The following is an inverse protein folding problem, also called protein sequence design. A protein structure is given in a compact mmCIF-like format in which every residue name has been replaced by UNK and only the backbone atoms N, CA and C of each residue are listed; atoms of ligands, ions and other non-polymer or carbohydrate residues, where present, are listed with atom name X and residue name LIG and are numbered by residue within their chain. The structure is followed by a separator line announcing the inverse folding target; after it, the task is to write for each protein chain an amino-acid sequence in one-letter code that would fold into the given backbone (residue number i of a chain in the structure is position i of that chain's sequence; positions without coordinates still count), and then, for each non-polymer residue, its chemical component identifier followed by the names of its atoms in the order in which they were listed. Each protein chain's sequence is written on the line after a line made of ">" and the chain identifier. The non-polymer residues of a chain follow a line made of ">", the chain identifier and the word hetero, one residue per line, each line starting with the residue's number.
data_IF_265798065468
#
_entry.id   IF_265798065468
#
_cell.length_a   1.000
_cell.length_b   1.000
_cell.length_c   1.000
_cell.angle_alpha   90.00
_cell.angle_beta   90.00
_cell.angle_gamma   90.00
#
_symmetry.space_group_name_H-M   'P 1'
#
loop_
_entity.id
_entity.type
_entity.pdbx_description
1 polymer ?
#
# COMPACT_ATOMS: atom_id res chain seq x y z
N UNK A 1 12.13 22.95 -13.49
CA UNK A 1 13.02 23.39 -13.07
C UNK A 1 13.61 22.95 -11.59
N UNK A 2 14.87 23.55 -11.65
CA UNK A 2 15.62 23.06 -10.53
C UNK A 2 15.18 23.51 -8.83
N UNK A 3 15.28 23.13 -7.83
CA UNK A 3 14.32 23.53 -6.63
C UNK A 3 15.20 24.77 -5.88
N UNK A 4 14.38 25.58 -5.88
CA UNK A 4 14.69 27.15 -5.62
C UNK A 4 15.71 26.88 -3.92
N UNK A 5 15.14 25.72 -3.02
CA UNK A 5 16.26 25.83 -1.60
C UNK A 5 16.43 25.28 -2.41
N UNK A 6 17.63 24.32 -2.80
CA UNK A 6 18.28 23.82 -3.11
C UNK A 6 19.61 24.06 -3.99
N UNK A 7 19.04 25.34 -4.67
CA UNK A 7 19.73 26.67 -5.30
C UNK A 7 20.37 27.68 -4.49
N UNK A 8 19.63 27.92 -3.45
CA UNK A 8 19.40 29.21 -2.86
C UNK A 8 20.81 29.01 -1.43
N UNK A 9 20.68 27.69 -0.89
CA UNK A 9 21.24 26.78 -0.03
C UNK A 9 22.63 26.34 -0.05
N UNK A 10 22.96 25.47 -1.35
CA UNK A 10 23.12 24.17 -1.89
C UNK A 10 22.96 23.10 -1.08
N UNK A 11 21.90 23.34 -0.41
CA UNK A 11 21.08 21.79 0.06
C UNK A 11 19.83 22.13 0.52
N UNK A 12 19.11 20.99 0.56
CA UNK A 12 17.58 20.91 1.34
C UNK A 12 17.69 19.60 2.21
N UNK A 13 17.21 19.72 2.80
CA UNK A 13 16.35 18.68 4.02
C UNK A 13 15.34 17.95 3.70
N UNK A 14 15.62 16.71 3.88
CA UNK A 14 13.97 15.79 3.59
C UNK A 14 13.95 14.92 4.50
N UNK A 15 13.21 15.46 5.61
CA UNK A 15 12.48 14.49 6.50
C UNK A 15 11.88 13.72 6.18
N UNK A 16 12.16 12.40 7.33
CA UNK A 16 11.27 11.00 6.47
C UNK A 16 11.68 10.39 4.93
N UNK A 17 12.82 10.80 4.43
CA UNK A 17 13.06 9.84 3.26
C UNK A 17 13.10 8.76 3.13
N UNK A 18 13.26 8.03 4.23
CA UNK A 18 13.05 6.35 4.47
C UNK A 18 12.54 6.46 5.87
N UNK A 19 11.37 5.56 5.99
CA UNK A 19 11.39 5.33 7.27
C UNK A 19 12.09 4.91 8.74
N UNK A 20 12.02 6.01 9.94
CA UNK A 20 13.28 5.40 10.87
C UNK A 20 13.21 4.37 11.20
N UNK A 21 12.03 3.25 11.17
CA UNK A 21 12.34 1.70 11.07
C UNK A 21 12.98 0.75 9.82
N UNK A 22 12.45 1.56 8.61
CA UNK A 22 13.18 1.20 7.91
C UNK A 22 14.58 1.28 7.90
N UNK A 23 15.51 2.63 8.35
CA UNK A 23 16.67 3.03 8.46
C UNK A 23 17.15 1.98 9.77
N UNK A 24 16.61 1.70 10.83
CA UNK A 24 17.14 1.21 11.78
C UNK A 24 17.28 -0.35 10.76
N UNK A 25 16.27 -0.63 10.10
CA UNK A 25 16.49 -2.09 9.44
C UNK A 25 17.95 -2.38 8.50
N UNK A 26 17.89 -1.23 7.64
CA UNK A 26 19.28 -1.12 6.83
C UNK A 26 20.49 -0.90 7.66
N UNK A 27 20.67 -0.10 8.61
CA UNK A 27 21.53 -0.27 9.67
C UNK A 27 22.07 -1.63 10.06
N UNK A 28 21.07 -2.34 10.68
CA UNK A 28 21.14 -3.82 11.16
C UNK A 28 21.78 -4.48 10.54
N UNK A 29 21.48 -4.28 9.04
CA UNK A 29 21.63 -5.44 7.58
C UNK A 29 22.73 -4.99 7.44
N UNK A 30 23.50 -3.83 7.40
CA UNK A 30 24.49 -3.32 6.78
C UNK A 30 25.96 -3.65 8.35
N UNK A 31 25.40 -3.63 9.08
CA UNK A 31 26.49 -3.57 10.55
C UNK A 31 26.73 -5.28 10.58
N UNK A 32 25.59 -6.02 10.58
CA UNK A 32 25.99 -7.47 10.61
C UNK A 32 26.83 -7.89 9.08
N UNK A 33 26.92 -7.29 8.10
CA UNK A 33 28.10 -7.57 6.47
C UNK A 33 28.90 -7.39 7.43
N UNK A 34 28.75 -6.03 7.98
CA UNK A 34 30.47 -5.45 8.33
C UNK A 34 31.09 -6.58 9.40
N UNK A 35 30.51 -7.13 9.95
CA UNK A 35 30.86 -8.22 11.16
C UNK A 35 30.91 -9.54 10.50
N UNK A 36 30.55 -9.61 9.63
CA UNK A 36 30.58 -11.01 9.15
C UNK A 36 31.37 -11.18 8.08
N UNK A 37 32.04 -10.15 7.21
CA UNK A 37 32.58 -9.74 5.85
C UNK A 37 33.57 -8.67 6.92
N UNK A 38 35.09 -8.73 6.57
CA UNK A 38 36.24 -7.77 6.42
C UNK A 38 36.08 -6.87 5.86
N UNK A 39 34.97 -5.59 6.02
CA UNK A 39 35.33 -4.68 5.20
C UNK A 39 35.98 -3.70 5.31
N UNK A 40 36.59 -2.74 4.50
CA UNK A 40 37.66 -2.26 4.65
C UNK A 40 37.55 -0.71 4.75
N UNK A 41 38.31 0.01 5.87
CA UNK A 41 38.62 0.80 6.48
C UNK A 41 38.65 1.96 5.19
N UNK A 42 37.69 3.61 5.58
CA UNK A 42 37.10 4.49 4.77
C UNK A 42 38.58 4.97 4.74
N UNK A 43 39.45 5.68 3.50
CA UNK A 43 40.53 6.24 3.18
C UNK A 43 40.40 7.48 3.50
N UNK A 44 39.10 8.49 3.83
CA UNK A 44 38.89 9.55 3.93
C UNK A 44 38.69 9.98 5.34
N UNK A 45 38.40 9.18 6.07
CA UNK A 45 37.71 9.46 7.58
C UNK A 45 38.80 8.01 8.42
N UNK A 46 39.47 8.40 9.36
CA UNK A 46 40.01 7.71 10.36
C UNK A 46 38.67 7.20 11.22
N UNK A 47 38.77 5.73 11.50
CA UNK A 47 38.05 4.63 12.63
C UNK A 47 36.44 4.73 12.10
N UNK A 48 37.03 4.59 10.41
CA UNK A 48 35.25 4.31 10.02
C UNK A 48 35.61 3.59 9.01
N UNK A 49 34.51 2.30 8.81
CA UNK A 49 34.40 1.22 7.85
C UNK A 49 33.75 1.56 6.75
N UNK A 50 33.97 1.66 5.34
CA UNK A 50 33.40 1.97 4.44
C UNK A 50 33.23 0.88 3.24
N UNK A 51 31.83 1.32 2.20
CA UNK A 51 31.52 -0.01 1.48
C UNK A 51 30.82 1.16 0.32
N UNK A 52 31.39 0.29 -0.73
CA UNK A 52 30.74 0.86 -2.23
C UNK A 52 29.82 0.01 -2.54
N UNK A 53 28.56 0.80 -3.15
CA UNK A 53 27.62 -0.59 -3.70
C UNK A 53 27.18 -1.77 -3.07
N UNK A 54 27.04 -1.50 -1.24
CA UNK A 54 26.31 -2.63 -1.18
C UNK A 54 25.23 -2.91 -1.40
N UNK A 55 24.41 -3.72 -2.14
CA UNK A 55 23.35 -4.21 -2.24
C UNK A 55 22.28 -3.27 -2.47
N UNK A 56 21.69 -4.06 -0.88
CA UNK A 56 20.74 -3.17 -0.04
C UNK A 56 20.54 -1.69 -0.74
N UNK A 57 21.33 -0.97 -0.71
CA UNK A 57 21.66 0.57 -0.73
C UNK A 57 21.56 0.75 -2.25
N UNK A 58 22.21 0.13 -3.29
CA UNK A 58 22.12 0.30 -5.03
C UNK A 58 20.47 0.00 -5.26
N UNK A 59 19.72 -1.13 -4.36
CA UNK A 59 18.10 -1.58 -4.52
C UNK A 59 17.49 -0.12 -4.27
N UNK A 60 18.27 0.36 -2.94
CA UNK A 60 16.83 1.51 -1.98
C UNK A 60 17.86 2.82 -3.66
N UNK A 61 18.96 2.99 -3.87
CA UNK A 61 18.99 4.12 -5.10
C UNK A 61 18.60 4.15 -6.12
N UNK A 62 17.92 2.81 -6.73
CA UNK A 62 17.07 2.85 -7.62
C UNK A 62 15.74 3.26 -7.32
N UNK A 63 15.26 2.05 -6.70
CA UNK A 63 13.87 2.84 -5.88
C UNK A 63 13.20 4.14 -5.64
N UNK A 64 14.37 4.88 -5.21
CA UNK A 64 14.29 6.11 -4.93
C UNK A 64 14.41 7.43 -5.78
N UNK A 65 14.75 6.95 -6.68
CA UNK A 65 15.49 7.73 -8.46
C UNK A 65 14.66 8.99 -8.87
N UNK A 66 12.89 8.25 -8.83
CA UNK A 66 11.83 9.17 -9.31
C UNK A 66 11.68 10.24 -8.37
N UNK A 67 11.58 9.94 -6.97
CA UNK A 67 11.65 10.46 -6.09
C UNK A 67 12.78 11.81 -5.81
N UNK A 68 13.78 11.17 -6.01
CA UNK A 68 15.02 12.13 -5.91
C UNK A 68 14.96 13.14 -6.89
N UNK A 69 14.47 12.71 -8.41
CA UNK A 69 14.41 13.66 -9.62
C UNK A 69 13.10 14.69 -9.49
N UNK A 70 12.11 13.89 -8.53
CA UNK A 70 11.49 15.06 -8.59
C UNK A 70 11.37 16.32 -7.59
N UNK A 71 12.52 15.92 -6.09
CA UNK A 71 13.04 16.52 -5.25
C UNK A 71 13.65 17.91 -6.16
N UNK A 72 14.46 17.49 -6.69
CA UNK A 72 15.62 18.11 -7.25
C UNK A 72 15.19 18.83 -7.93
N UNK A 73 14.12 18.41 -8.78
CA UNK A 73 13.46 19.08 -9.81
C UNK A 73 13.60 19.05 -11.49
N UNK A 74 14.47 18.18 -11.37
CA UNK A 74 15.16 17.76 -12.69
C UNK A 74 15.51 16.48 -12.77
N UNK A 75 15.26 15.77 -13.97
CA UNK A 75 15.33 14.24 -14.08
C UNK A 75 17.36 14.18 -13.44
N UNK A 76 17.16 13.24 -13.21
CA UNK A 76 18.81 12.54 -12.26
C UNK A 76 18.95 11.43 -12.78
N UNK A 77 20.63 10.63 -12.54
CA UNK A 77 20.85 9.38 -12.97
C UNK A 77 21.28 8.88 -12.16
N UNK A 78 21.30 7.51 -11.37
CA UNK A 78 22.22 7.29 -10.30
C UNK A 78 23.39 7.17 -10.68
N UNK A 79 24.21 6.99 -10.25
CA UNK A 79 25.89 6.78 -10.03
C UNK A 79 26.40 5.69 -9.09
N UNK A 80 26.23 5.90 -7.95
CA UNK A 80 26.38 4.85 -6.61
C UNK A 80 26.09 4.87 -5.61
N UNK A 81 26.75 4.06 -4.78
CA UNK A 81 25.98 3.97 -3.03
C UNK A 81 27.52 3.80 -2.59
N UNK A 82 27.57 4.83 -1.33
CA UNK A 82 28.74 4.88 -0.60
C UNK A 82 27.58 4.56 0.75
N UNK A 83 28.28 3.64 2.02
CA UNK A 83 28.16 3.35 3.04
C UNK A 83 29.01 3.29 4.16
N UNK A 84 28.86 4.21 5.57
CA UNK A 84 30.03 4.18 6.32
C UNK A 84 29.23 3.55 7.62
N UNK A 85 30.27 3.03 8.35
CA UNK A 85 29.87 3.01 10.14
C UNK A 85 30.75 3.62 10.91
N UNK A 86 30.71 4.77 10.94
CA UNK A 86 31.49 5.45 11.88
C UNK A 86 31.41 5.09 13.24
N UNK A 87 32.99 5.19 14.18
CA UNK A 87 33.36 5.13 15.28
C UNK A 87 33.37 6.17 16.30
N UNK A 88 34.01 5.72 17.16
CA UNK A 88 34.11 6.90 18.30
C UNK A 88 35.31 7.56 18.09
N UNK A 89 35.34 8.63 17.99
CA UNK A 89 36.32 9.92 17.77
C UNK A 89 36.50 9.49 16.32
N UNK A 90 35.22 9.31 15.06
CA UNK A 90 35.90 9.43 14.14
C UNK A 90 35.40 11.62 13.75
N UNK A 91 36.08 11.87 12.59
CA UNK A 91 36.11 12.94 12.53
C UNK A 91 36.00 13.19 10.35
N UNK A 92 35.00 13.77 10.10
CA UNK A 92 34.76 13.92 8.40
C UNK A 92 35.55 15.42 7.98
N UNK A 93 36.60 15.72 7.74
CA UNK A 93 37.22 16.83 7.57
C UNK A 93 35.94 17.33 6.16
N UNK A 94 36.35 18.88 6.37
CA UNK A 94 36.00 19.78 5.22
C UNK A 94 36.18 19.27 3.75
N UNK A 95 35.42 18.84 3.02
CA UNK A 95 35.95 18.88 1.43
C UNK A 95 33.97 19.04 0.61
N UNK A 96 34.72 18.25 -0.80
CA UNK A 96 33.43 18.57 -1.66
C UNK A 96 34.24 17.40 -2.38
N UNK A 97 32.68 16.67 -2.40
CA UNK A 97 32.71 15.59 -3.70
C UNK A 97 33.18 15.42 -4.84
N UNK A 98 33.29 14.68 -5.71
CA UNK A 98 33.95 13.86 -7.09
C UNK A 98 33.12 14.40 -7.99
N UNK A 99 33.29 14.01 -9.36
CA UNK A 99 32.26 15.03 -10.78
C UNK A 99 31.33 13.60 -10.83
N UNK A 100 31.44 12.38 -10.31
CA UNK A 100 30.46 11.52 -10.15
C UNK A 100 29.31 11.86 -9.41
N UNK A 101 29.25 13.24 -8.63
CA UNK A 101 28.73 13.12 -7.06
C UNK A 101 27.87 14.41 -7.53
N UNK A 102 27.56 15.17 -8.75
CA UNK A 102 26.80 16.09 -8.79
C UNK A 102 25.75 16.55 -8.11
N UNK A 103 24.83 15.59 -8.01
CA UNK A 103 24.25 15.59 -6.90
C UNK A 103 23.98 14.57 -5.97
N UNK A 104 24.09 15.01 -4.36
CA UNK A 104 24.61 13.61 -3.26
C UNK A 104 23.51 13.67 -2.38
N UNK A 105 23.17 12.97 -1.89
CA UNK A 105 22.43 12.64 -0.82
C UNK A 105 23.19 11.73 0.42
N UNK A 106 22.80 12.36 2.05
CA UNK A 106 23.59 12.09 3.15
C UNK A 106 22.38 11.66 3.93
N UNK A 107 22.22 10.42 3.80
CA UNK A 107 20.64 9.50 4.60
C UNK A 107 21.47 8.98 6.17
N UNK A 108 20.74 9.50 7.58
CA UNK A 108 20.97 9.19 8.66
C UNK A 108 20.40 7.69 8.64
N UNK A 109 21.09 6.45 8.70
CA UNK A 109 20.51 5.24 9.09
C UNK A 109 20.55 5.31 10.23
N UNK A 110 21.54 5.04 11.17
CA UNK A 110 21.10 4.94 12.47
C UNK A 110 22.56 5.64 13.34
N UNK A 111 21.84 6.27 14.61
CA UNK A 111 23.17 7.08 15.18
C UNK A 111 23.35 6.97 16.64
N UNK A 112 23.35 6.66 17.78
CA UNK A 112 23.33 6.35 19.19
C UNK A 112 23.28 7.66 19.89
N UNK A 113 23.81 8.81 19.19
CA UNK A 113 23.92 10.29 19.90
C UNK A 113 23.47 11.31 18.40
N UNK A 114 22.88 12.13 18.03
CA UNK A 114 22.78 12.84 17.59
C UNK A 114 24.12 13.87 16.72
N UNK A 115 23.92 13.58 15.56
CA UNK A 115 25.72 14.03 15.01
C UNK A 115 25.46 14.82 13.58
N UNK A 116 26.21 15.89 14.16
CA UNK A 116 25.37 17.07 12.96
C UNK A 116 25.93 17.03 11.92
N UNK A 117 25.96 17.15 10.52
CA UNK A 117 26.48 17.59 9.54
C UNK A 117 26.77 18.80 8.80
N UNK A 118 28.13 19.49 8.74
CA UNK A 118 27.88 21.07 8.22
C UNK A 118 28.47 20.96 6.95
N UNK A 119 27.76 21.90 6.62
CA UNK A 119 27.74 22.35 5.05
C UNK A 119 27.82 24.03 4.86
N UNK A 120 28.35 24.37 3.45
CA UNK A 120 28.85 25.90 3.21
C UNK A 120 27.45 25.94 2.47
N UNK A 121 26.81 27.28 2.41
CA UNK A 121 25.75 27.53 1.59
C UNK A 121 26.89 28.74 0.07
N UNK A 122 26.35 29.07 -1.02
CA UNK A 122 26.84 29.92 -1.91
C UNK A 122 27.26 31.44 -1.31
N UNK A 123 27.72 31.58 -0.20
CA UNK A 123 28.09 32.49 0.69
C UNK A 123 29.14 32.47 0.98
N UNK A 124 29.47 31.27 1.50
CA UNK A 124 30.42 30.72 2.46
C UNK A 124 30.08 30.65 3.91
N UNK A 125 28.87 30.73 4.58
CA UNK A 125 28.42 30.88 5.36
C UNK A 125 28.02 28.93 5.79
N UNK A 126 28.49 29.04 7.42
CA UNK A 126 28.59 27.42 8.00
C UNK A 126 27.24 27.31 8.58
N UNK A 127 26.18 26.28 7.91
CA UNK A 127 25.27 25.93 8.89
C UNK A 127 25.29 24.31 9.23
N UNK A 128 24.84 24.16 10.17
CA UNK A 128 24.59 23.03 10.81
C UNK A 128 23.33 22.60 10.69
N UNK A 129 23.38 20.94 10.15
CA UNK A 129 22.20 20.34 10.02
C UNK A 129 22.01 18.90 10.77
N UNK A 130 21.42 18.92 11.45
CA UNK A 130 20.54 17.75 12.32
C UNK A 130 20.23 16.96 11.73
N UNK A 131 20.41 15.43 11.65
CA UNK A 131 19.40 14.50 11.20
C UNK A 131 19.19 13.61 11.84
N UNK A 132 17.48 13.39 11.76
CA UNK A 132 17.29 11.91 12.59
C UNK A 132 17.53 10.78 11.62
N UNK A 133 17.29 9.25 12.11
CA UNK A 133 17.21 8.52 11.70
C UNK A 133 16.19 8.30 10.37
N UNK A 134 16.41 7.86 9.22
CA UNK A 134 15.87 7.81 8.40
C UNK A 134 15.74 9.77 7.15
N UNK A 135 16.03 10.75 7.87
CA UNK A 135 16.39 12.03 7.44
C UNK A 135 17.34 11.65 6.53
N UNK A 136 17.16 12.82 4.97
CA UNK A 136 18.18 12.47 4.66
C UNK A 136 18.49 14.02 4.30
N UNK A 137 19.69 14.71 4.08
CA UNK A 137 20.31 15.98 3.23
C UNK A 137 20.71 16.03 1.95
N UNK A 138 19.98 16.41 0.98
CA UNK A 138 20.35 16.25 -0.58
C UNK A 138 21.12 17.72 -0.73
N UNK A 139 21.93 17.59 -1.75
CA UNK A 139 23.48 18.99 -1.67
C UNK A 139 23.70 18.54 -2.78
N UNK A 140 24.93 19.64 -3.44
CA UNK A 140 25.27 19.98 -4.61
C UNK A 140 27.02 19.46 -4.08
N UNK A 141 26.89 18.19 -4.65
CA UNK A 141 28.46 17.58 -4.03
C UNK A 141 29.73 17.95 -3.98
N UNK A 142 29.99 18.69 -5.68
CA UNK A 142 30.63 19.21 -6.42
C UNK A 142 30.84 20.27 -5.56
N UNK A 143 30.01 21.49 -5.12
CA UNK A 143 30.18 22.82 -5.18
C UNK A 143 29.93 22.88 -3.26
N UNK A 144 29.50 22.46 -2.55
CA UNK A 144 29.10 22.42 -1.29
C UNK A 144 29.84 21.82 -0.10
N UNK A 145 30.47 22.74 0.56
CA UNK A 145 31.90 21.85 0.84
C UNK A 145 30.92 21.81 2.16
N UNK A 146 31.18 20.44 2.96
CA UNK A 146 30.86 19.66 4.02
C UNK A 146 31.23 18.82 4.99
N UNK A 147 31.23 18.66 6.24
CA UNK A 147 31.87 18.28 7.14
C UNK A 147 31.63 17.94 8.35
N UNK A 148 32.11 16.75 8.87
CA UNK A 148 31.24 16.28 10.32
C UNK A 148 32.66 16.48 11.48
N UNK A 149 32.06 17.16 12.62
CA UNK A 149 32.88 17.28 13.87
C UNK A 149 32.69 16.02 14.71
N UNK A 150 33.96 15.69 15.47
CA UNK A 150 34.23 14.63 16.40
C UNK A 150 32.92 13.88 16.07
N UNK A 151 32.49 12.85 16.29
CA UNK A 151 32.02 11.93 16.75
C UNK A 151 32.02 11.55 18.02
N UNK A 152 31.03 11.67 18.91
CA UNK A 152 31.13 11.35 20.65
C UNK A 152 30.70 9.96 20.94
N UNK A 153 29.78 9.41 19.90
CA UNK A 153 28.60 8.62 20.25
C UNK A 153 29.78 7.20 20.16
N UNK A 154 29.29 5.99 20.47
CA UNK A 154 30.06 4.56 19.84
C UNK A 154 29.87 4.18 17.95
N UNK A 155 28.62 4.79 17.73
CA UNK A 155 28.41 4.00 16.22
C UNK A 155 27.40 4.80 15.82
N UNK A 156 27.93 5.37 14.22
CA UNK A 156 27.33 5.77 13.17
C UNK A 156 26.85 5.33 12.13
N UNK A 157 25.70 4.74 11.58
CA UNK A 157 25.28 4.15 10.38
C UNK A 157 24.96 5.07 9.34
N UNK A 158 25.75 5.91 8.27
CA UNK A 158 25.16 6.81 7.51
C UNK A 158 25.50 5.82 5.94
N UNK A 159 24.31 6.16 4.98
CA UNK A 159 24.56 5.86 3.56
C UNK A 159 24.27 7.15 2.42
N UNK A 160 25.11 7.33 1.23
CA UNK A 160 25.35 8.50 0.96
C UNK A 160 25.13 7.62 -0.29
N UNK A 161 24.68 8.40 -1.47
CA UNK A 161 23.58 8.30 -3.04
C UNK A 161 23.62 9.39 -3.61
N UNK A 162 24.90 9.02 -4.62
CA UNK A 162 25.22 9.99 -5.67
C UNK A 162 24.70 9.87 -7.09
N UNK A 163 24.07 10.81 -7.51
CA UNK A 163 23.48 10.82 -8.97
C UNK A 163 24.21 12.33 -9.66
N UNK A 164 23.63 12.35 -10.95
CA UNK A 164 24.21 13.16 -12.31
C UNK A 164 22.71 13.63 -13.13
N UNK A 165 22.95 14.57 -13.19
CA UNK A 165 21.58 15.52 -13.92
C UNK A 165 21.94 14.67 -15.35
N UNK A 166 20.39 13.96 -15.74
CA UNK A 166 20.69 13.63 -17.10
C UNK A 166 20.61 14.42 -18.67
N UNK A 167 20.78 15.41 -18.11
CA UNK A 167 20.94 16.24 -19.48
C UNK A 167 22.33 17.03 -18.54
N UNK A 168 23.12 17.22 -17.54
CA UNK A 168 24.05 17.36 -17.33
C UNK A 168 25.14 17.37 -17.64
N UNK A 169 26.75 17.98 -17.58
CA UNK A 169 28.23 17.95 -18.43
C UNK A 169 28.59 16.11 -17.65
N UNK A 170 27.97 16.14 -16.74
CA UNK A 170 28.61 14.83 -15.98
C UNK A 170 27.78 13.55 -16.21
N UNK A 171 26.65 13.50 -17.22
CA UNK A 171 25.48 12.68 -16.98
C UNK A 171 25.83 11.18 -17.28
N UNK A 172 27.30 10.76 -18.04
CA UNK A 172 27.92 9.38 -18.55
C UNK A 172 28.65 8.86 -17.62
N UNK A 173 28.59 9.51 -16.39
CA UNK A 173 28.69 8.63 -14.65
C UNK A 173 27.94 8.05 -14.54
N UNK A 174 26.52 7.69 -15.31
CA UNK A 174 25.22 7.21 -14.32
C UNK A 174 25.82 5.61 -13.83
N UNK A 175 25.27 4.70 -13.45
CA UNK A 175 25.92 3.65 -12.85
C UNK A 175 27.47 2.84 -13.13
N UNK A 176 28.19 3.95 -12.50
CA UNK A 176 29.60 3.53 -12.54
C UNK A 176 30.04 2.15 -12.63
N UNK A 177 30.91 2.74 -13.92
CA UNK A 177 31.08 1.13 -14.91
C UNK A 177 32.16 0.88 -15.21
N UNK A 178 33.08 1.09 -14.00
CA UNK A 178 34.67 0.68 -13.24
C UNK A 178 34.13 -0.46 -12.27
N UNK A 179 32.87 -0.34 -11.42
CA UNK A 179 32.44 -1.57 -10.98
C UNK A 179 31.23 -2.69 -11.60
N UNK A 180 32.18 -3.27 -11.93
CA UNK A 180 31.30 -4.67 -12.64
C UNK A 180 31.20 -5.83 -12.01
N UNK A 181 31.39 -6.10 -10.74
CA UNK A 181 30.98 -7.17 -10.44
C UNK A 181 30.72 -7.03 -8.81
N UNK A 182 29.27 -7.40 -8.46
CA UNK A 182 29.22 -7.29 -7.13
C UNK A 182 29.74 -8.53 -6.52
N UNK A 183 30.31 -7.79 -5.41
CA UNK A 183 30.82 -8.81 -4.41
C UNK A 183 30.13 -9.47 -3.04
N UNK A 184 28.86 -9.01 -2.92
CA UNK A 184 27.97 -9.29 -2.04
C UNK A 184 27.94 -10.68 -2.18
N UNK A 185 28.50 -10.99 -1.05
CA UNK A 185 27.86 -13.22 -0.82
C UNK A 185 26.25 -12.77 -0.42
N UNK A 186 25.51 -13.70 -1.39
CA UNK A 186 24.54 -13.76 -1.07
C UNK A 186 23.80 -14.39 0.01
N UNK A 187 23.08 -13.49 0.89
CA UNK A 187 22.75 -13.51 2.38
C UNK A 187 21.94 -15.15 2.63
N UNK A 188 22.40 -16.03 3.39
CA UNK A 188 21.97 -17.67 3.17
C UNK A 188 20.47 -17.16 4.02
N UNK A 189 19.40 -16.66 3.40
CA UNK A 189 18.35 -17.00 3.29
C UNK A 189 18.16 -17.97 4.57
N UNK A 190 18.29 -17.84 5.80
CA UNK A 190 17.72 -18.78 6.78
C UNK A 190 16.29 -19.22 6.27
N UNK A 191 15.97 -20.51 6.11
CA UNK A 191 14.80 -21.12 5.80
C UNK A 191 13.87 -20.32 6.76
N UNK A 192 13.26 -19.68 6.69
CA UNK A 192 11.96 -19.16 7.65
C UNK A 192 11.28 -20.45 7.98
N UNK A 193 11.50 -21.15 9.25
CA UNK A 193 11.16 -22.47 10.01
C UNK A 193 10.19 -21.74 10.47
N UNK A 194 8.81 -21.85 9.49
CA UNK A 194 7.61 -21.72 10.36
C UNK A 194 7.44 -23.01 11.49
N UNK A 195 8.04 -22.41 12.70
CA UNK A 195 7.59 -22.58 13.88
C UNK A 195 6.18 -22.69 14.11
N UNK A 196 5.40 -23.90 14.19
CA UNK A 196 3.79 -23.17 14.61
C UNK A 196 3.22 -22.47 15.85
N UNK A 197 2.27 -22.10 15.76
CA UNK A 197 1.71 -21.40 16.88
C UNK A 197 1.46 -20.05 17.38
N UNK A 198 1.73 -19.10 16.40
CA UNK A 198 1.87 -17.61 16.98
C UNK A 198 0.48 -17.27 17.98
N UNK A 199 0.79 -17.14 19.15
CA UNK A 199 -0.23 -16.26 19.91
C UNK A 199 0.97 -15.76 20.34
N UNK A 200 -0.05 -13.94 20.23
CA UNK A 200 1.51 -12.84 20.73
C UNK A 200 0.15 -11.87 20.58
N UNK A 201 0.55 -10.86 20.98
CA UNK A 201 -0.65 -9.61 21.74
C UNK A 201 -1.15 -8.72 20.70
N UNK A 202 -2.67 -8.43 20.92
CA UNK A 202 -3.24 -7.51 20.28
C UNK A 202 -2.59 -6.15 21.31
N UNK A 203 -2.19 -5.20 19.64
CA UNK A 203 -1.60 -3.83 20.36
C UNK A 203 -2.78 -3.26 20.58
N UNK A 204 -2.74 -2.39 21.41
CA UNK A 204 -3.27 -1.16 21.33
C UNK A 204 -3.03 0.01 20.96
N UNK A 205 -3.94 0.97 20.18
CA UNK A 205 -3.50 2.03 19.84
C UNK A 205 -3.44 2.91 20.53
N UNK A 206 -2.27 3.96 19.87
CA UNK A 206 -1.73 5.44 20.98
C UNK A 206 -2.83 6.45 19.74
N UNK A 207 -3.52 7.52 20.95
CA UNK A 207 -4.40 8.53 20.13
C UNK A 207 -3.46 9.62 19.56
N UNK A 208 -4.34 9.83 18.56
CA UNK A 208 -4.19 11.42 18.02
C UNK A 208 -3.39 11.54 16.67
N UNK A 209 -4.66 11.23 16.00
CA UNK A 209 -4.31 12.13 14.47
C UNK A 209 -3.01 11.87 13.07
N UNK A 210 -3.51 10.94 12.49
CA UNK A 210 -3.22 10.73 11.08
C UNK A 210 -4.41 10.55 10.43
N UNK A 211 -5.14 11.57 9.37
CA UNK A 211 -5.49 11.41 8.14
C UNK A 211 -5.26 10.22 7.09
N UNK A 212 -5.03 9.16 7.71
CA UNK A 212 -4.82 8.20 6.60
C UNK A 212 -6.05 7.44 5.96
N UNK A 213 -6.04 7.50 4.50
CA UNK A 213 -6.55 7.22 3.89
C UNK A 213 -6.61 5.52 4.26
N UNK A 214 -7.69 5.26 4.69
CA UNK A 214 -8.35 3.98 4.97
C UNK A 214 -8.80 2.72 4.22
N UNK A 215 -8.78 1.64 3.80
CA UNK A 215 -8.72 0.87 3.26
C UNK A 215 -10.94 0.77 3.08
N UNK A 216 -11.58 0.87 3.90
CA UNK A 216 -12.85 1.04 4.50
C UNK A 216 -13.52 1.94 3.60
N UNK A 217 -12.79 3.27 3.24
CA UNK A 217 -13.19 4.44 2.55
C UNK A 217 -13.81 4.24 1.22
N UNK A 218 -13.18 3.25 1.06
CA UNK A 218 -13.65 2.51 -0.50
C UNK A 218 -15.30 1.45 -0.20
N UNK A 219 -15.45 1.10 1.03
CA UNK A 219 -16.73 0.44 1.43
C UNK A 219 -17.83 1.72 1.46
N UNK A 220 -18.63 1.66 0.57
CA UNK A 220 -19.93 2.96 0.46
C UNK A 220 -21.19 2.20 0.16
N UNK A 221 -22.05 2.78 1.40
CA UNK A 221 -23.20 2.47 1.72
C UNK A 221 -23.94 3.49 1.53
N UNK A 222 -24.82 3.38 -0.04
CA UNK A 222 -26.03 4.43 -0.58
C UNK A 222 -27.76 4.05 0.43
N UNK A 223 -28.32 4.60 1.51
CA UNK A 223 -29.32 4.43 2.01
C UNK A 223 -30.20 4.89 0.55
N UNK A 224 -31.77 3.96 0.59
CA UNK A 224 -32.68 4.98 -0.07
C UNK A 224 -32.48 4.31 -1.78
N UNK A 225 -31.72 3.72 -2.07
CA UNK A 225 -31.28 3.04 -3.62
C UNK A 225 -33.01 2.08 -3.90
N UNK A 226 -33.11 1.77 -3.51
CA UNK A 226 -34.31 1.13 -3.31
C UNK A 226 -35.34 1.46 -2.59
N UNK A 227 -36.64 1.67 -2.39
CA UNK A 227 -37.88 2.43 -2.13
C UNK A 227 -38.27 0.92 -1.45
N UNK A 228 -38.89 1.12 0.26
CA UNK A 228 -39.63 -0.33 0.41
C UNK A 228 -41.25 -0.75 -0.41
N UNK A 229 -41.35 -0.38 -0.91
CA UNK A 229 -42.40 -0.78 -1.84
C UNK A 229 -41.51 -1.21 -2.74
N UNK A 230 -40.91 -1.00 -3.76
CA UNK A 230 -39.66 -1.77 -4.52
C UNK A 230 -39.16 -2.98 -3.59
N UNK A 231 -38.57 -2.91 -2.85
CA UNK A 231 -37.77 -4.36 -1.95
C UNK A 231 -39.13 -5.29 -1.95
N UNK A 232 -40.53 -4.62 -1.53
CA UNK A 232 -41.96 -5.45 -1.67
C UNK A 232 -42.36 -6.08 -2.55
N UNK A 233 -42.32 -5.37 -3.37
CA UNK A 233 -42.44 -5.83 -5.28
C UNK A 233 -41.77 -7.07 -5.80
N UNK A 234 -40.17 -6.93 -5.14
CA UNK A 234 -39.33 -8.09 -5.18
C UNK A 234 -39.71 -9.53 -4.53
N UNK A 235 -39.21 -9.18 -3.60
CA UNK A 235 -40.18 -10.01 -2.13
C UNK A 235 -41.35 -10.95 -2.44
N UNK A 236 -42.27 -9.90 -2.99
CA UNK A 236 -43.59 -10.99 -3.20
C UNK A 236 -43.42 -11.59 -4.51
N UNK A 237 -42.44 -11.40 -5.53
CA UNK A 237 -42.63 -11.86 -6.47
C UNK A 237 -41.73 -13.15 -6.46
N UNK A 238 -40.51 -13.21 -5.32
CA UNK A 238 -39.85 -14.23 -5.47
C UNK A 238 -39.10 -15.22 -4.46
N UNK A 239 -39.93 -14.44 -2.97
CA UNK A 239 -39.56 -14.98 -1.55
C UNK A 239 -40.08 -16.32 -1.50
N UNK A 240 -41.17 -17.14 -2.16
CA UNK A 240 -42.55 -17.91 -2.16
C UNK A 240 -41.98 -18.78 -3.56
N UNK A 241 -41.26 -18.53 -4.68
CA UNK A 241 -41.17 -18.77 -5.64
C UNK A 241 -40.40 -20.40 -6.36
N UNK A 242 -40.25 -21.39 -7.04
CA UNK A 242 -39.64 -22.44 -6.84
C UNK A 242 -38.19 -21.91 -7.62
N UNK A 243 -37.78 -21.18 -7.98
CA UNK A 243 -36.40 -20.70 -8.55
C UNK A 243 -35.25 -21.13 -7.87
N UNK A 244 -35.42 -21.04 -6.45
CA UNK A 244 -34.12 -20.73 -5.54
C UNK A 244 -33.76 -22.41 -5.52
N UNK A 245 -32.55 -23.04 -5.40
CA UNK A 245 -31.65 -23.47 -5.39
C UNK A 245 -30.47 -23.43 -4.30
N UNK A 246 -29.71 -24.25 -3.47
CA UNK A 246 -28.16 -24.16 -2.70
C UNK A 246 -27.39 -23.26 -3.42
N UNK A 247 -26.96 -22.28 -3.30
CA UNK A 247 -25.59 -21.60 -3.45
C UNK A 247 -24.47 -22.90 -3.97
N UNK A 248 -23.86 -22.49 -4.88
CA UNK A 248 -22.46 -23.22 -4.92
C UNK A 248 -20.91 -22.08 -4.83
N UNK A 249 -20.00 -22.81 -4.37
CA UNK A 249 -18.67 -22.44 -4.35
C UNK A 249 -17.92 -22.42 -5.91
N UNK A 250 -16.91 -21.71 -6.33
CA UNK A 250 -16.18 -21.82 -7.34
C UNK A 250 -15.74 -23.08 -7.70
N UNK A 251 -16.28 -23.65 -8.96
CA UNK A 251 -16.26 -24.85 -9.74
C UNK A 251 -17.28 -26.01 -9.26
N UNK A 252 -18.74 -24.98 -9.05
CA UNK A 252 -19.88 -25.83 -8.73
C UNK A 252 -19.68 -26.89 -7.73
N UNK A 253 -19.55 -26.85 -6.58
CA UNK A 253 -19.35 -28.37 -5.98
C UNK A 253 -19.96 -27.21 -4.36
N UNK A 254 -21.03 -28.03 -4.07
CA UNK A 254 -21.51 -27.32 -2.69
C UNK A 254 -20.64 -27.79 -1.41
N UNK A 255 -20.53 -26.54 -0.70
CA UNK A 255 -19.57 -26.72 0.35
C UNK A 255 -20.45 -25.63 1.78
N UNK A 256 -20.47 -26.84 2.24
CA UNK A 256 -21.77 -26.17 3.34
C UNK A 256 -21.40 -25.44 4.78
N UNK A 257 -19.64 -25.96 4.84
CA UNK A 257 -19.20 -24.98 5.20
C UNK A 257 -18.30 -23.82 5.22
N UNK A 258 -18.28 -23.44 3.90
CA UNK A 258 -17.85 -22.07 3.18
C UNK A 258 -19.25 -21.41 2.98
N UNK A 259 -20.26 -21.82 2.59
CA UNK A 259 -21.30 -20.79 1.96
C UNK A 259 -22.96 -22.11 1.95
N UNK A 260 -23.33 -21.20 3.38
CA UNK A 260 -24.99 -21.50 3.56
C UNK A 260 -25.62 -20.72 3.27
N UNK A 261 -26.19 -21.20 1.79
CA UNK A 261 -27.55 -19.57 1.46
C UNK A 261 -28.19 -20.32 0.34
N UNK A 262 -29.43 -20.24 -0.37
CA UNK A 262 -30.08 -20.34 -1.69
C UNK A 262 -29.64 -18.91 -2.42
N UNK A 263 -29.86 -19.44 -3.71
CA UNK A 263 -29.44 -18.51 -4.95
C UNK A 263 -30.73 -18.68 -6.04
N UNK A 264 -31.06 -17.81 -6.06
CA UNK A 264 -32.01 -17.20 -7.62
C UNK A 264 -31.51 -16.41 -8.79
N UNK A 265 -31.09 -16.77 -9.79
CA UNK A 265 -30.43 -16.27 -10.90
C UNK A 265 -31.60 -15.03 -11.65
N UNK A 266 -32.33 -14.02 -11.27
CA UNK A 266 -33.60 -13.12 -11.48
C UNK A 266 -33.44 -12.90 -12.54
N UNK A 267 -32.14 -12.48 -13.58
CA UNK A 267 -31.62 -11.69 -14.48
C UNK A 267 -31.79 -12.64 -16.05
N UNK A 268 -31.71 -14.13 -15.65
CA UNK A 268 -31.87 -15.37 -16.29
C UNK A 268 -33.03 -15.49 -17.52
N UNK A 269 -33.41 -15.50 -18.48
CA UNK A 269 -34.44 -15.38 -19.82
C UNK A 269 -35.17 -16.43 -18.99
N UNK A 270 -34.90 -17.49 -18.69
CA UNK A 270 -35.75 -19.06 -18.80
C UNK A 270 -36.38 -18.32 -17.13
N UNK A 271 -35.77 -17.53 -16.21
CA UNK A 271 -36.70 -17.00 -14.78
C UNK A 271 -37.54 -15.95 -15.11
N UNK A 272 -37.24 -14.92 -15.82
CA UNK A 272 -37.60 -14.03 -16.41
C UNK A 272 -39.42 -14.50 -17.01
N UNK A 273 -39.39 -15.19 -18.11
CA UNK A 273 -40.28 -15.70 -18.77
C UNK A 273 -41.09 -16.75 -17.73
N UNK A 274 -40.90 -16.92 -16.41
CA UNK A 274 -42.02 -17.84 -15.54
C UNK A 274 -43.42 -16.48 -15.55
N UNK A 275 -43.09 -15.19 -15.17
CA UNK A 275 -43.69 -13.97 -14.66
C UNK A 275 -43.07 -13.16 -16.34
N UNK A 276 -43.44 -13.06 -17.22
CA UNK A 276 -42.48 -12.22 -17.83
C UNK A 276 -42.90 -10.67 -17.55
N UNK A 277 -44.05 -10.42 -17.42
CA UNK A 277 -44.84 -9.04 -17.21
C UNK A 277 -43.71 -8.26 -15.99
N UNK A 278 -44.23 -9.01 -14.93
CA UNK A 278 -43.55 -8.47 -13.53
C UNK A 278 -42.33 -8.62 -13.35
N UNK A 279 -41.66 -9.56 -13.83
CA UNK A 279 -40.06 -10.35 -14.20
C UNK A 279 -39.18 -9.41 -14.88
N UNK A 280 -39.91 -8.95 -16.04
CA UNK A 280 -39.05 -8.19 -16.63
C UNK A 280 -39.00 -6.80 -16.02
N UNK A 281 -39.99 -6.14 -15.47
CA UNK A 281 -40.01 -5.25 -14.70
C UNK A 281 -39.50 -5.20 -13.17
N UNK A 282 -38.86 -6.11 -12.90
CA UNK A 282 -37.93 -6.32 -11.84
C UNK A 282 -36.90 -6.38 -12.16
N UNK A 283 -36.26 -6.50 -13.09
CA UNK A 283 -35.28 -6.96 -13.78
C UNK A 283 -35.09 -5.24 -14.40
N UNK A 284 -34.96 -5.11 -15.08
CA UNK A 284 -34.80 -3.29 -15.63
C UNK A 284 -35.31 -2.91 -13.92
N UNK A 285 -36.09 -2.63 -13.00
CA UNK A 285 -35.96 -1.74 -11.92
C UNK A 285 -34.62 -1.83 -11.08
N UNK A 286 -34.22 -3.35 -11.12
CA UNK A 286 -33.25 -3.37 -10.50
C UNK A 286 -31.63 -2.69 -11.04
N UNK A 287 -31.34 -3.41 -12.48
CA UNK A 287 -30.68 -2.55 -13.39
C UNK A 287 -30.93 -0.74 -13.45
N UNK A 288 -31.79 -0.12 -13.48
CA UNK A 288 -31.70 1.18 -13.00
C UNK A 288 -31.05 1.42 -11.60
N UNK A 289 -31.62 0.68 -10.62
CA UNK A 289 -31.31 1.37 -9.38
C UNK A 289 -29.33 1.04 -9.10
N UNK A 290 -29.05 -0.47 -9.60
CA UNK A 290 -27.66 -0.86 -9.23
C UNK A 290 -26.63 0.13 -10.44
N UNK A 291 -27.42 0.27 -11.60
CA UNK A 291 -26.81 1.64 -12.12
C UNK A 291 -26.62 2.65 -11.55
N UNK A 292 -27.41 3.51 -11.03
CA UNK A 292 -27.54 4.54 -10.32
C UNK A 292 -26.42 4.54 -9.15
N UNK A 293 -26.42 3.61 -8.70
CA UNK A 293 -25.57 3.73 -7.17
C UNK A 293 -24.40 3.39 -8.00
N UNK A 294 -23.70 2.76 -8.55
CA UNK A 294 -22.43 2.19 -9.23
C UNK A 294 -22.18 3.97 -10.15
N UNK A 295 -22.98 4.77 -10.03
CA UNK A 295 -22.40 5.76 -10.96
C UNK A 295 -22.19 6.94 -9.95
N UNK A 296 -23.06 6.96 -8.81
CA UNK A 296 -22.48 7.60 -7.77
C UNK A 296 -20.94 7.27 -7.26
N UNK A 297 -21.32 5.95 -7.11
CA UNK A 297 -19.82 5.22 -6.41
C UNK A 297 -18.32 5.61 -7.59
N UNK A 298 -18.59 5.91 -8.86
CA UNK A 298 -17.74 6.09 -9.78
C UNK A 298 -17.46 7.62 -9.45
N UNK A 299 -18.31 8.66 -9.05
CA UNK A 299 -18.39 9.89 -9.23
C UNK A 299 -17.27 10.20 -7.87
N UNK A 300 -17.74 9.77 -6.85
CA UNK A 300 -16.67 9.58 -5.40
C UNK A 300 -15.26 8.99 -5.64
N UNK A 301 -15.31 8.64 -6.92
CA UNK A 301 -14.32 7.29 -7.26
C UNK A 301 -13.33 7.01 -8.82
N UNK A 302 -13.15 8.59 -8.87
CA UNK A 302 -12.99 8.97 -10.78
C UNK A 302 -12.04 7.86 -11.63
N UNK A 303 -11.09 6.99 -10.53
CA UNK A 303 -10.67 6.00 -10.93
C UNK A 303 -10.78 4.68 -11.30
N UNK A 304 -12.29 4.33 -10.61
CA UNK A 304 -12.94 3.28 -10.80
C UNK A 304 -13.56 3.32 -12.23
N UNK A 305 -12.72 2.42 -13.12
CA UNK A 305 -13.92 2.24 -14.61
C UNK A 305 -14.48 1.09 -14.52
N UNK A 306 -15.77 0.98 -14.37
CA UNK A 306 -16.77 0.03 -15.14
C UNK A 306 -17.98 -0.06 -16.11
N UNK A 307 -18.10 -0.82 -16.50
CA UNK A 307 -19.24 -0.32 -17.86
C UNK A 307 -20.26 -1.43 -17.95
N UNK A 308 -19.78 -2.81 -17.41
CA UNK A 308 -20.99 -3.94 -17.25
C UNK A 308 -21.46 -4.15 -16.10
N UNK A 309 -22.77 -4.78 -15.85
CA UNK A 309 -22.84 -5.90 -14.61
C UNK A 309 -22.65 -7.39 -15.07
N UNK A 310 -23.15 -8.46 -14.09
CA UNK A 310 -23.25 -9.77 -14.41
C UNK A 310 -24.38 -10.27 -14.38
N UNK A 311 -25.38 -9.38 -14.64
CA UNK A 311 -27.16 -9.81 -13.85
C UNK A 311 -26.74 -9.39 -12.22
N UNK A 312 -28.37 -10.08 -12.09
CA UNK A 312 -28.57 -9.93 -10.80
C UNK A 312 -28.81 -11.45 -10.10
N UNK A 313 -28.11 -11.52 -9.20
CA UNK A 313 -28.37 -12.99 -8.24
C UNK A 313 -29.33 -12.63 -6.74
N UNK A 314 -30.59 -13.39 -6.66
CA UNK A 314 -31.17 -13.27 -5.66
C UNK A 314 -30.81 -13.96 -4.19
N UNK A 315 -30.40 -13.54 -3.41
CA UNK A 315 -29.68 -14.38 -2.05
C UNK A 315 -30.92 -14.17 -0.87
N UNK A 316 -30.91 -15.47 -0.42
CA UNK A 316 -31.70 -16.39 0.80
C UNK A 316 -31.09 -16.64 1.72
N UNK A 317 -30.84 -16.05 3.10
CA UNK A 317 -29.99 -16.40 4.37
C UNK A 317 -30.99 -16.43 5.29
N UNK A 318 -31.17 -18.12 5.39
CA UNK A 318 -32.26 -18.68 6.59
C UNK A 318 -31.42 -18.39 7.93
N UNK A 319 -31.97 -19.09 9.13
CA UNK A 319 -31.45 -18.95 10.02
C UNK A 319 -30.12 -20.25 10.04
N UNK A 320 -28.80 -19.84 10.61
CA UNK A 320 -27.52 -20.43 10.44
C UNK A 320 -27.24 -20.47 9.06
N UNK A 321 -27.45 -19.56 7.95
CA UNK A 321 -27.16 -19.11 6.42
C UNK A 321 -25.56 -18.15 7.04
N UNK A 322 -24.66 -18.01 6.40
CA UNK A 322 -23.69 -17.67 6.19
C UNK A 322 -23.12 -17.67 4.81
N UNK A 323 -21.33 -16.83 4.36
CA UNK A 323 -20.68 -17.03 3.47
C UNK A 323 -19.31 -16.85 4.24
N UNK A 324 -18.18 -17.65 4.13
CA UNK A 324 -17.31 -17.25 5.04
C UNK A 324 -16.10 -16.21 3.85
N UNK A 325 -15.31 -15.92 4.72
CA UNK A 325 -14.38 -15.16 4.13
C UNK A 325 -13.89 -15.50 2.42
N UNK A 326 -13.74 -14.43 1.33
CA UNK A 326 -13.75 -14.57 0.16
C UNK A 326 -13.87 -12.60 -0.32
N UNK A 327 -13.14 -12.86 -1.64
CA UNK A 327 -13.09 -12.15 -2.86
C UNK A 327 -13.65 -12.58 -4.04
N UNK A 328 -14.19 -11.20 -4.11
CA UNK A 328 -15.36 -11.66 -5.42
C UNK A 328 -14.09 -11.57 -6.81
N UNK A 329 -13.22 -11.27 -7.19
CA UNK A 329 -12.88 -11.36 -7.91
C UNK A 329 -11.79 -12.42 -8.16
N UNK A 330 -12.15 -13.16 -9.59
CA UNK A 330 -10.98 -14.26 -10.07
C UNK A 330 -10.41 -13.93 -10.96
N UNK A 331 -8.94 -14.66 -11.83
CA UNK A 331 -8.45 -14.90 -12.79
C UNK A 331 -9.02 -14.28 -14.49
N UNK A 332 -10.45 -15.40 -14.18
CA UNK A 332 -11.27 -16.14 -15.47
C UNK A 332 -12.33 -15.13 -15.59
N UNK A 333 -12.82 -14.21 -14.79
CA UNK A 333 -14.00 -13.10 -14.78
C UNK A 333 -13.17 -12.34 -14.01
N UNK A 334 -12.49 -11.42 -14.42
CA UNK A 334 -12.40 -10.23 -13.75
C UNK A 334 -13.48 -9.26 -13.20
N UNK A 335 -13.58 -8.98 -11.70
CA UNK A 335 -14.20 -8.03 -11.34
C UNK A 335 -13.64 -6.78 -10.61
N UNK A 336 -14.39 -5.81 -10.70
CA UNK A 336 -13.54 -4.09 -10.17
C UNK A 336 -14.52 -4.35 -9.04
N UNK A 337 -15.89 -4.23 -9.20
CA UNK A 337 -16.56 -3.90 -7.77
C UNK A 337 -18.17 -5.07 -7.85
N UNK A 338 -17.78 -5.18 -6.47
CA UNK A 338 -19.41 -5.82 -5.78
C UNK A 338 -19.90 -5.10 -5.36
N UNK A 339 -21.35 -5.49 -5.78
CA UNK A 339 -22.95 -4.64 -4.93
C UNK A 339 -23.51 -5.30 -4.77
N UNK A 340 -24.12 -5.54 -3.38
CA UNK A 340 -24.75 -5.80 -2.35
C UNK A 340 -26.76 -5.15 -2.11
N UNK A 341 -27.26 -5.36 -2.99
CA UNK A 341 -28.59 -4.41 -2.54
C UNK A 341 -29.46 -5.09 -1.37
N UNK A 342 -29.53 -4.25 0.03
CA UNK A 342 -30.63 -4.93 1.07
C UNK A 342 -31.90 -5.17 0.64
N UNK A 343 -32.57 -6.26 0.56
CA UNK A 343 -33.84 -6.06 0.56
C UNK A 343 -35.27 -6.34 1.75
N UNK A 344 -34.50 -6.52 2.63
CA UNK A 344 -35.34 -6.41 4.02
C UNK A 344 -34.16 -5.95 4.97
N UNK A 345 -34.63 -5.91 6.41
CA UNK A 345 -33.61 -5.78 7.96
C UNK A 345 -34.37 -6.32 9.13
N UNK A 346 -35.25 -7.09 8.75
CA UNK A 346 -36.15 -8.04 9.90
C UNK A 346 -35.56 -9.08 10.13
N UNK A 347 -34.58 -9.19 10.33
CA UNK A 347 -33.51 -10.57 11.14
C UNK A 347 -32.36 -9.73 11.68
N UNK A 348 -32.01 -10.87 12.52
CA UNK A 348 -30.36 -10.84 13.78
C UNK A 348 -29.47 -11.32 13.23
N UNK A 349 -27.98 -10.86 13.10
CA UNK A 349 -26.99 -11.15 12.40
C UNK A 349 -27.02 -11.08 11.54
N UNK A 350 -26.24 -11.58 10.61
CA UNK A 350 -26.47 -11.45 9.04
C UNK A 350 -25.88 -10.33 8.33
N UNK A 351 -24.71 -10.00 8.69
CA UNK A 351 -23.87 -8.36 9.04
C UNK A 351 -23.19 -8.64 7.92
N UNK A 352 -22.56 -7.71 7.00
CA UNK A 352 -21.36 -7.98 6.27
C UNK A 352 -20.22 -7.83 6.81
N UNK A 353 -19.22 -8.22 7.04
CA UNK A 353 -18.22 -8.17 7.39
C UNK A 353 -16.76 -8.26 6.24
N UNK A 354 -15.76 -6.87 6.80
CA UNK A 354 -14.54 -6.95 6.08
C UNK A 354 -13.70 -7.33 7.07
N UNK A 355 -12.41 -7.31 6.26
CA UNK A 355 -11.07 -7.17 6.89
C UNK A 355 -10.89 -8.14 8.10
N UNK A 356 -11.30 -9.16 8.14
CA UNK A 356 -11.21 -9.97 9.24
C UNK A 356 -12.42 -9.63 10.57
N UNK A 357 -13.52 -8.73 10.33
CA UNK A 357 -14.42 -8.30 11.18
C UNK A 357 -13.68 -7.32 11.92
N UNK A 358 -13.02 -6.28 11.25
CA UNK A 358 -12.40 -5.11 11.71
C UNK A 358 -13.98 -4.13 11.38
N UNK A 359 -14.50 -4.09 10.03
CA UNK A 359 -15.40 -3.49 9.71
C UNK A 359 -16.55 -4.07 9.15
N UNK A 360 -17.49 -3.77 10.13
CA UNK A 360 -18.77 -4.54 9.93
C UNK A 360 -19.61 -3.56 9.99
N UNK A 361 -21.04 -3.68 9.01
CA UNK A 361 -22.19 -3.42 8.55
C UNK A 361 -23.32 -3.76 8.45
N UNK A 362 -24.81 -3.33 8.83
CA UNK A 362 -25.68 -3.41 8.24
C UNK A 362 -26.41 -2.85 8.46
N UNK A 363 -26.55 -2.73 6.88
CA UNK A 363 -27.62 -1.60 5.94
C UNK A 363 -28.59 -1.74 6.32
N UNK A 364 -29.76 -0.48 6.00
CA UNK A 364 -31.20 -1.28 6.29
C UNK A 364 -32.13 -1.17 5.18
N UNK A 365 -33.32 -1.84 4.94
CA UNK A 365 -33.49 -2.44 3.57
C UNK A 365 -34.08 -1.28 2.74
N UNK A 366 -33.30 -1.40 1.50
CA UNK A 366 -33.41 -0.35 0.85
C UNK A 366 -31.95 0.12 0.12
N UNK A 367 -31.03 -0.07 1.14
CA UNK A 367 -29.67 0.23 0.41
C UNK A 367 -28.91 -1.06 0.12
N UNK A 368 -27.81 0.04 -0.41
CA UNK A 368 -26.71 -0.68 -1.39
C UNK A 368 -25.70 -0.45 -0.74
N UNK A 369 -24.53 -1.64 -0.55
CA UNK A 369 -23.22 -1.99 0.34
C UNK A 369 -22.70 -1.97 -1.33
N UNK A 370 -21.71 -1.14 -1.80
CA UNK A 370 -20.57 -1.31 -2.82
C UNK A 370 -18.89 -0.87 -2.44
N UNK A 371 -18.25 -1.92 -3.21
CA UNK A 371 -16.77 -1.84 -2.33
C UNK A 371 -15.77 -2.59 -3.86
N UNK A 372 -14.91 -2.64 -3.96
CA UNK A 372 -13.80 -2.71 -4.88
C UNK A 372 -13.60 -5.01 -4.77
N UNK A 373 -13.66 -5.63 -5.41
CA UNK A 373 -13.84 -7.01 -5.49
C UNK A 373 -12.43 -7.56 -5.46
N UNK A 374 -11.56 -6.72 -5.22
CA UNK A 374 -10.23 -7.29 -5.37
C UNK A 374 -9.46 -7.93 -4.32
N UNK A 375 -8.36 -8.76 -4.20
CA UNK A 375 -7.59 -9.19 -2.80
C UNK A 375 -7.42 -8.20 -1.99
N UNK A 376 -7.68 -7.56 -1.95
CA UNK A 376 -7.96 -5.77 -0.29
C UNK A 376 -8.72 -5.84 0.27
N UNK A 377 -9.93 -6.12 -0.27
CA UNK A 377 -11.19 -6.53 0.42
C UNK A 377 -12.00 -7.72 0.59
N UNK A 378 -11.08 -8.87 1.55
CA UNK A 378 -11.71 -9.70 1.98
C UNK A 378 -13.35 -9.78 2.78
N UNK A 379 -14.04 -10.46 2.76
CA UNK A 379 -15.28 -10.02 3.42
C UNK A 379 -16.40 -11.49 3.29
N UNK A 380 -17.01 -11.08 3.99
CA UNK A 380 -18.16 -12.22 4.73
C UNK A 380 -19.62 -11.84 5.02
N UNK A 381 -20.26 -12.79 5.24
CA UNK A 381 -21.60 -12.73 5.59
C UNK A 381 -21.69 -13.59 6.92
N UNK A 382 -21.85 -12.30 7.82
CA UNK A 382 -21.88 -13.35 9.32
C UNK A 382 -23.19 -14.34 9.57
N UNK A 383 -23.76 -15.20 10.41
CA UNK A 383 -24.31 -15.51 10.39
C UNK A 383 -25.32 -15.35 10.68
N UNK A 384 -26.96 -15.27 9.69
CA UNK A 384 -28.27 -15.41 10.54
C UNK A 384 -28.46 -15.94 11.83
N UNK A 385 -28.80 -15.58 12.51
CA UNK A 385 -29.16 -15.55 14.23
C UNK A 385 -30.74 -15.91 14.05
N UNK A 386 -31.39 -14.74 13.41
CA UNK A 386 -32.96 -15.08 13.47
C UNK A 386 -33.40 -14.11 12.35
N UNK A 387 -34.51 -14.89 11.47
CA UNK A 387 -35.59 -14.64 10.69
C UNK A 387 -34.52 -15.00 9.39
N UNK A 388 -35.06 -14.01 8.65
CA UNK A 388 -34.52 -14.69 7.07
C UNK A 388 -33.86 -13.29 6.32
N UNK A 389 -32.60 -13.25 5.84
CA UNK A 389 -31.78 -12.08 4.92
C UNK A 389 -31.85 -12.52 3.46
N UNK A 390 -32.76 -11.20 3.17
CA UNK A 390 -32.38 -11.36 1.78
C UNK A 390 -32.02 -10.29 1.06
N UNK A 391 -31.34 -10.40 -0.02
CA UNK A 391 -30.47 -9.39 -0.77
C UNK A 391 -30.13 -9.79 -2.33
N UNK A 392 -30.20 -8.77 -2.97
CA UNK A 392 -29.63 -8.72 -4.42
C UNK A 392 -27.73 -8.91 -4.34
N UNK A 393 -27.24 -9.44 -5.01
CA UNK A 393 -25.97 -9.17 -5.49
C UNK A 393 -25.30 -9.03 -6.82
N UNK A 394 -24.52 -7.95 -7.51
CA UNK A 394 -24.47 -7.92 -8.78
C UNK A 394 -22.63 -7.58 -8.79
N UNK A 395 -21.76 -7.90 -10.04
CA UNK A 395 -20.61 -7.28 -9.92
C UNK A 395 -20.49 -6.83 -11.23
N UNK A 396 -19.91 -5.58 -10.97
CA UNK A 396 -19.46 -5.00 -11.91
C UNK A 396 -17.70 -5.06 -12.63
N UNK A 397 -17.57 -4.76 -14.11
CA UNK A 397 -16.64 -5.41 -14.76
C UNK A 397 -15.83 -4.13 -15.67
#
# INVERSE_FOLDING_TARGET
>A
MMNEKLIENNYMIVPNFVSAERASDLAKDFNLYAEEFDITNDPQVDKCLGKYDYISFVELLCEKNVQVSQLVGETVLPTYTYARIYEHGAVLTPHVDKEECEISLTVNLASDVPWSIWIQNPQGQKQEVVLNSGDAMIYFGMTAPHWREEYTGNACTQLFMHYVRSRGKYATFYFNKDRKVVTDKPRKKEKVKFAGNYQGPLYAPHPDIVKTNSLDQYIRVYDNILTHKECKLILDEYAESKDWYDAMVGGGVKKDNVRKCEIAHISLKEVISKNEEIRRKIDTLVFDRAGGAASQYIQEFPHCNISTDSGYDLLRYNEGGFYTIHTDNYKDRPRTVAMSLMLNDDYDGGEIAFFEREHIIKPSAGSVVIFPANFMYPHEIMPVLAGTRYAIITWFT
#
